data_IF_765888297044
#
_entry.id   IF_765888297044
#
_cell.length_a   1.000
_cell.length_b   1.000
_cell.length_c   1.000
_cell.angle_alpha   90.00
_cell.angle_beta   90.00
_cell.angle_gamma   90.00
#
_symmetry.space_group_name_H-M   'P 1'
#
loop_
_entity.id
_entity.type
_entity.pdbx_description
1 polymer ?
#
# COMPACT_ATOMS: atom_id res chain seq x y z
N UNK A 1 -0.91 -16.69 28.53
CA UNK A 1 -0.49 -15.43 28.47
C UNK A 1 -1.71 -14.10 28.52
N UNK A 2 -1.34 -13.56 29.55
CA UNK A 2 -2.76 -12.84 29.48
C UNK A 2 -2.53 -11.46 29.00
N UNK A 3 -3.75 -10.96 28.23
CA UNK A 3 -3.84 -9.76 27.22
C UNK A 3 -4.73 -9.03 27.75
N UNK A 4 -4.02 -7.73 27.79
CA UNK A 4 -5.36 -6.71 28.36
C UNK A 4 -4.94 -5.83 27.29
N UNK A 5 -6.13 -4.94 26.72
CA UNK A 5 -5.86 -4.36 25.51
C UNK A 5 -6.48 -2.69 26.59
N UNK A 6 -6.14 -1.32 26.00
CA UNK A 6 -6.72 -0.27 26.82
C UNK A 6 -6.74 0.53 25.50
N UNK A 7 -8.39 0.83 25.11
CA UNK A 7 -8.35 1.45 23.94
C UNK A 7 -8.20 2.93 24.11
N UNK A 8 -8.26 3.43 25.44
CA UNK A 8 -7.83 4.87 25.78
C UNK A 8 -5.92 5.03 25.50
N UNK A 9 -5.50 4.60 24.78
CA UNK A 9 -3.89 4.40 24.87
C UNK A 9 -3.51 3.55 23.39
N UNK A 10 -5.08 3.21 22.80
CA UNK A 10 -4.91 2.18 21.57
C UNK A 10 -3.70 0.84 21.70
N UNK A 11 -3.39 0.71 23.00
CA UNK A 11 -2.53 -0.32 23.19
C UNK A 11 -3.01 -1.63 23.64
N UNK A 12 -1.80 -2.55 23.42
CA UNK A 12 -2.08 -4.13 24.00
C UNK A 12 -1.07 -4.47 25.02
N UNK A 13 -1.47 -4.81 25.99
CA UNK A 13 -0.32 -5.67 27.15
C UNK A 13 -0.25 -7.07 26.95
N UNK A 14 0.61 -7.50 27.27
CA UNK A 14 1.77 -8.95 27.14
C UNK A 14 1.82 -9.49 28.20
N UNK A 15 1.37 -10.53 29.31
CA UNK A 15 1.93 -10.10 30.76
C UNK A 15 2.61 -11.88 30.86
N UNK A 16 3.92 -11.60 31.10
CA UNK A 16 4.57 -12.93 30.65
C UNK A 16 5.38 -12.80 32.32
N UNK A 17 5.95 -13.84 33.38
CA UNK A 17 6.50 -14.33 34.73
C UNK A 17 7.93 -13.75 33.86
N UNK A 18 8.53 -14.00 33.34
CA UNK A 18 9.63 -13.84 32.33
C UNK A 18 10.08 -13.48 30.71
N UNK A 19 10.41 -12.67 30.16
CA UNK A 19 10.76 -12.67 28.81
C UNK A 19 12.28 -13.03 28.62
N UNK A 20 11.90 -14.18 27.63
CA UNK A 20 12.98 -15.36 27.00
C UNK A 20 13.76 -14.37 26.02
N UNK A 21 15.06 -14.27 25.72
CA UNK A 21 15.26 -13.56 24.60
C UNK A 21 14.65 -14.91 23.29
N UNK A 22 13.57 -13.87 22.41
CA UNK A 22 13.20 -15.00 21.17
C UNK A 22 12.06 -14.37 20.21
N UNK A 23 11.92 -14.96 19.07
CA UNK A 23 10.83 -14.40 18.45
C UNK A 23 9.20 -14.08 19.17
N UNK A 24 8.57 -13.00 19.00
CA UNK A 24 6.87 -13.07 19.53
C UNK A 24 6.49 -13.25 18.08
N UNK A 25 5.65 -14.29 17.93
CA UNK A 25 4.36 -14.76 16.90
C UNK A 25 3.26 -14.20 17.36
N UNK A 26 2.85 -13.51 16.76
CA UNK A 26 1.49 -13.06 16.64
C UNK A 26 0.50 -13.48 15.33
N UNK A 27 -0.78 -14.19 15.81
CA UNK A 27 -1.58 -14.04 14.61
C UNK A 27 -3.02 -13.40 15.41
N UNK A 28 -2.88 -12.62 14.03
CA UNK A 28 -4.65 -11.72 14.23
C UNK A 28 -5.68 -11.92 13.72
N UNK A 29 -6.75 -12.09 13.51
CA UNK A 29 -7.93 -11.69 12.79
C UNK A 29 -8.52 -10.67 13.12
N UNK A 30 -8.42 -9.38 11.92
CA UNK A 30 -9.24 -7.79 12.29
C UNK A 30 -10.11 -7.53 11.19
N UNK A 31 -11.12 -7.42 11.40
CA UNK A 31 -12.34 -7.03 10.30
C UNK A 31 -11.67 -5.36 10.64
N UNK A 32 -11.35 -4.88 9.39
CA UNK A 32 -10.70 -3.72 9.18
C UNK A 32 -12.02 -2.80 8.28
N UNK A 33 -11.97 -1.86 9.49
CA UNK A 33 -12.16 -0.25 8.80
C UNK A 33 -11.05 0.09 8.21
N UNK A 34 -10.30 -0.43 7.10
CA UNK A 34 -9.36 0.39 6.40
C UNK A 34 -9.93 1.85 5.96
N UNK A 35 -9.05 2.81 5.91
CA UNK A 35 -9.25 3.51 4.90
C UNK A 35 -9.86 2.85 3.29
N UNK A 36 -10.65 2.06 3.36
CA UNK A 36 -11.00 1.41 2.10
C UNK A 36 -11.54 2.85 1.00
N UNK A 37 -11.00 3.36 0.93
CA UNK A 37 -11.09 4.67 -0.32
C UNK A 37 -11.46 3.70 -1.51
N UNK A 38 -13.30 3.08 -1.44
CA UNK A 38 -14.12 3.02 -2.01
C UNK A 38 -13.99 3.44 -3.59
N UNK A 39 -13.35 3.32 -3.94
CA UNK A 39 -13.93 3.56 -5.38
C UNK A 39 -14.80 3.05 -6.33
N UNK A 40 -15.27 3.95 -6.92
CA UNK A 40 -16.56 3.69 -7.84
C UNK A 40 -16.82 4.11 -9.08
N UNK A 41 -16.23 3.78 -9.95
CA UNK A 41 -15.90 3.68 -11.14
C UNK A 41 -17.61 3.40 -11.64
N UNK A 42 -18.14 4.54 -11.98
CA UNK A 42 -19.37 4.19 -13.18
C UNK A 42 -18.61 4.35 -14.18
N UNK A 43 -18.80 2.92 -14.94
CA UNK A 43 -19.00 2.78 -16.36
C UNK A 43 -19.81 2.23 -17.18
N UNK A 44 -20.42 3.51 -17.66
CA UNK A 44 -21.96 3.26 -18.35
C UNK A 44 -21.70 2.78 -19.87
N UNK A 45 -21.72 1.11 -19.31
CA UNK A 45 -21.96 0.36 -20.48
C UNK A 45 -23.74 0.06 -20.52
N UNK A 46 -24.38 0.18 -20.82
CA UNK A 46 -25.47 -0.22 -21.81
C UNK A 46 -26.74 -0.04 -20.24
N UNK A 47 -26.77 1.17 -19.83
CA UNK A 47 -27.22 1.40 -18.18
C UNK A 47 -27.16 0.55 -17.39
N UNK A 48 -25.81 -0.32 -17.36
CA UNK A 48 -25.28 -0.81 -15.89
C UNK A 48 -24.28 0.29 -15.51
N UNK A 49 -24.53 -0.12 -13.69
CA UNK A 49 -23.51 0.79 -13.21
C UNK A 49 -22.69 -0.61 -12.89
N UNK A 50 -21.28 -0.45 -13.14
CA UNK A 50 -20.68 -1.90 -12.65
C UNK A 50 -19.55 -1.00 -11.53
N UNK A 51 -19.60 -1.31 -10.05
CA UNK A 51 -18.48 -1.00 -9.35
C UNK A 51 -17.29 -1.51 -8.80
N UNK A 52 -16.36 -0.98 -9.09
CA UNK A 52 -15.13 -1.77 -9.26
C UNK A 52 -14.36 -1.18 -7.58
N UNK A 53 -13.57 -1.79 -6.64
CA UNK A 53 -13.39 -1.61 -5.27
C UNK A 53 -11.76 -1.21 -5.02
N UNK A 54 -11.50 -0.64 -4.72
CA UNK A 54 -9.57 -0.65 -4.57
C UNK A 54 -9.64 -0.41 -2.60
N UNK A 55 -8.66 -1.35 -2.00
CA UNK A 55 -8.28 -1.12 -0.89
C UNK A 55 -7.21 -0.80 -1.21
N UNK A 56 -6.75 0.74 0.04
CA UNK A 56 -5.67 0.98 0.17
C UNK A 56 -5.05 1.61 1.76
N UNK A 57 -4.21 1.86 1.89
CA UNK A 57 -3.87 2.12 3.15
C UNK A 57 -3.31 3.80 3.05
N UNK A 58 -3.99 4.17 4.57
CA UNK A 58 -2.76 5.59 4.97
C UNK A 58 -2.54 5.80 6.37
N UNK A 59 -1.69 5.18 6.68
CA UNK A 59 -0.73 5.42 7.98
C UNK A 59 -0.53 5.91 8.41
N UNK A 60 -0.04 7.08 8.16
CA UNK A 60 -0.08 8.19 8.98
C UNK A 60 -0.80 9.23 9.72
N UNK A 61 -0.59 9.71 10.67
CA UNK A 61 0.43 9.81 11.61
C UNK A 61 0.60 8.35 12.12
N UNK A 62 -0.43 7.74 12.95
CA UNK A 62 -0.34 6.96 14.05
C UNK A 62 -1.39 5.43 13.76
N UNK A 63 -2.16 5.42 12.72
CA UNK A 63 -2.76 4.02 11.97
C UNK A 63 -2.29 3.04 11.84
N UNK A 64 -0.96 2.45 11.30
CA UNK A 64 -0.60 1.74 11.14
C UNK A 64 -1.13 0.41 12.23
N UNK A 65 -0.95 0.82 13.78
CA UNK A 65 -1.36 0.04 14.57
C UNK A 65 -2.84 -0.43 14.19
N UNK A 66 -3.59 0.32 13.48
CA UNK A 66 -5.00 -0.08 13.39
C UNK A 66 -5.13 -1.46 12.41
N UNK A 67 -4.19 -1.68 11.88
CA UNK A 67 -3.94 -2.59 10.70
C UNK A 67 -2.99 -3.98 11.30
N UNK A 68 -1.63 -3.42 11.72
CA UNK A 68 -0.94 -4.60 12.82
C UNK A 68 -0.48 -4.36 14.20
N UNK A 69 -0.79 -5.01 14.87
CA UNK A 69 -0.02 -4.31 16.10
C UNK A 69 1.63 -4.00 15.98
N UNK A 70 1.82 -3.15 16.49
CA UNK A 70 3.14 -2.75 16.55
C UNK A 70 3.37 -1.71 16.91
N UNK A 71 4.55 -1.27 17.44
CA UNK A 71 5.42 -0.37 18.20
C UNK A 71 5.19 0.77 16.97
N UNK A 72 4.22 1.65 16.98
CA UNK A 72 3.41 2.54 16.38
C UNK A 72 4.12 4.00 16.43
N UNK A 73 5.24 4.20 16.80
CA UNK A 73 6.21 5.51 16.34
C UNK A 73 7.20 5.15 15.59
N UNK A 74 7.49 6.61 15.29
CA UNK A 74 8.70 6.71 14.15
C UNK A 74 9.74 5.89 14.63
N UNK A 75 10.58 6.07 15.90
CA UNK A 75 12.03 6.05 16.05
C UNK A 75 11.95 4.39 16.41
N UNK A 76 10.43 3.42 16.40
CA UNK A 76 10.53 1.71 16.51
C UNK A 76 10.68 1.30 14.89
N UNK A 77 11.71 1.08 13.93
CA UNK A 77 11.84 1.05 12.25
C UNK A 77 12.11 -0.08 12.51
N UNK A 78 11.27 -0.95 11.65
CA UNK A 78 11.38 -2.37 11.13
C UNK A 78 11.56 -2.73 10.04
N UNK A 79 12.17 -3.61 9.61
CA UNK A 79 12.07 -4.34 8.23
C UNK A 79 10.32 -5.14 8.12
N UNK A 80 9.98 -5.19 7.26
CA UNK A 80 8.96 -5.57 6.60
C UNK A 80 8.77 -6.52 5.75
N UNK A 81 8.56 -7.54 5.63
CA UNK A 81 8.02 -8.60 4.53
C UNK A 81 6.32 -8.97 4.32
N UNK A 82 5.98 -8.12 3.45
CA UNK A 82 4.22 -8.20 2.94
C UNK A 82 3.95 -9.40 2.46
N UNK A 83 3.13 -10.14 2.53
CA UNK A 83 2.58 -10.84 1.62
C UNK A 83 0.81 -10.70 1.91
N UNK A 84 0.10 -10.26 0.15
CA UNK A 84 -1.12 -9.80 0.94
C UNK A 84 -1.99 -11.20 -0.59
N UNK A 85 -3.14 -11.72 0.35
CA UNK A 85 -3.75 -12.54 0.05
C UNK A 85 -5.01 -11.45 -0.79
N UNK A 86 -5.46 -11.60 -2.40
CA UNK A 86 -6.34 -10.65 -2.81
C UNK A 86 -7.50 -11.38 -3.59
N UNK A 87 -8.48 -11.03 -4.17
CA UNK A 87 -9.22 -11.60 -5.02
C UNK A 87 -8.94 -11.69 -6.66
N UNK A 88 -8.96 -13.05 -6.98
CA UNK A 88 -8.44 -13.09 -8.41
C UNK A 88 -8.65 -11.72 -9.60
N UNK A 89 -7.90 -11.65 -10.35
CA UNK A 89 -8.13 -10.04 -11.14
C UNK A 89 -7.51 -9.22 -10.56
N UNK A 90 -7.79 -8.34 -9.18
CA UNK A 90 -7.28 -7.56 -9.07
C UNK A 90 -5.56 -7.73 -8.71
N UNK A 91 -4.33 -6.72 -8.89
CA UNK A 91 -3.35 -6.51 -8.48
C UNK A 91 -3.05 -5.85 -6.97
N UNK A 92 -1.82 -6.18 -6.33
CA UNK A 92 -1.57 -6.50 -5.24
C UNK A 92 -0.44 -5.54 -4.86
N UNK A 93 -0.24 -4.41 -4.74
CA UNK A 93 1.23 -3.24 -4.54
C UNK A 93 1.06 -3.20 -2.77
N UNK A 94 2.82 -3.44 -2.49
CA UNK A 94 3.51 -3.03 -1.35
C UNK A 94 4.52 -2.29 -1.48
N UNK A 95 5.45 -1.89 -0.59
CA UNK A 95 6.42 -0.94 -0.56
C UNK A 95 8.06 -2.01 -1.23
N UNK A 96 7.77 -3.30 -0.69
CA UNK A 96 8.76 -4.36 -1.03
C UNK A 96 8.74 -4.43 -3.05
N UNK A 97 9.57 -5.01 -3.40
CA UNK A 97 9.91 -5.69 -4.83
C UNK A 97 8.72 -6.52 -5.23
N UNK A 98 7.48 -6.56 -6.00
CA UNK A 98 7.03 -7.70 -6.61
C UNK A 98 8.05 -9.46 -6.14
N UNK A 99 7.85 -10.54 -5.45
CA UNK A 99 8.40 -11.80 -5.65
C UNK A 99 7.56 -12.53 -6.34
N UNK A 100 6.57 -13.38 -6.53
CA UNK A 100 5.75 -14.18 -6.75
C UNK A 100 4.56 -13.87 -6.21
N UNK A 101 3.65 -14.38 -7.32
CA UNK A 101 2.29 -14.27 -7.37
C UNK A 101 1.39 -15.84 -8.13
N UNK A 102 1.04 -16.47 -7.34
CA UNK A 102 0.68 -17.89 -7.51
C UNK A 102 -1.14 -17.90 -6.76
N UNK A 103 -2.06 -18.26 -7.64
CA UNK A 103 -3.25 -18.74 -7.21
C UNK A 103 -3.51 -19.34 -6.42
N UNK A 104 -4.43 -19.12 -5.40
CA UNK A 104 -4.89 -19.40 -4.05
C UNK A 104 -6.29 -20.39 -4.11
N UNK A 105 -6.19 -21.06 -5.03
CA UNK A 105 -7.71 -22.10 -5.06
C UNK A 105 -8.59 -20.71 -5.91
N UNK A 106 -9.70 -20.88 -6.36
CA UNK A 106 -10.03 -20.29 -7.83
C UNK A 106 -10.65 -19.03 -7.50
N UNK A 107 -10.70 -17.85 -6.60
CA UNK A 107 -11.04 -16.54 -6.36
C UNK A 107 -10.05 -16.19 -6.26
N UNK A 108 -8.62 -16.60 -5.09
CA UNK A 108 -7.80 -15.65 -4.66
C UNK A 108 -6.54 -15.89 -4.97
N UNK A 109 -5.63 -14.70 -4.65
CA UNK A 109 -4.29 -14.99 -5.54
C UNK A 109 -3.42 -14.14 -4.07
N UNK A 110 -2.48 -15.18 -3.70
CA UNK A 110 -1.38 -14.77 -3.04
C UNK A 110 -0.15 -14.08 -3.75
N UNK A 111 0.25 -12.62 -3.21
CA UNK A 111 1.28 -12.14 -3.82
C UNK A 111 2.12 -11.16 -2.77
N UNK A 112 3.39 -11.81 -2.71
CA UNK A 112 4.41 -11.77 -1.67
C UNK A 112 5.77 -11.17 -2.24
N UNK A 113 5.93 -10.40 -1.64
CA UNK A 113 7.03 -9.08 -1.28
C UNK A 113 8.17 -9.04 -0.53
N UNK A 114 9.49 -8.71 -1.58
CA UNK A 114 10.78 -8.86 -0.90
C UNK A 114 10.53 -7.64 0.44
N UNK A 115 11.48 -8.23 1.77
CA UNK A 115 11.28 -7.61 2.95
C UNK A 115 12.13 -5.86 2.46
N UNK A 116 11.63 -5.20 3.35
CA UNK A 116 11.64 -3.89 2.92
C UNK A 116 13.07 -3.24 3.78
N UNK A 117 14.05 -1.83 3.36
CA UNK A 117 14.91 -1.73 4.30
C UNK A 117 13.74 -1.64 5.70
N UNK A 118 14.62 -1.27 7.05
CA UNK A 118 14.57 -0.21 7.92
C UNK A 118 13.62 0.89 7.70
N UNK A 119 12.12 0.55 8.05
CA UNK A 119 11.58 1.74 7.97
C UNK A 119 10.48 1.98 9.13
N UNK A 120 9.99 3.34 9.16
CA UNK A 120 8.76 3.41 10.26
C UNK A 120 7.81 2.88 9.76
N UNK A 121 6.97 2.27 10.56
CA UNK A 121 5.41 1.75 10.64
C UNK A 121 4.50 2.14 9.65
N UNK A 122 4.32 3.89 9.72
CA UNK A 122 3.54 5.26 9.13
C UNK A 122 3.92 5.40 7.47
N UNK A 123 4.93 4.65 7.19
CA UNK A 123 5.16 4.28 5.43
C UNK A 123 4.88 3.21 4.82
N UNK A 124 4.24 2.34 5.88
CA UNK A 124 4.09 1.12 5.39
C UNK A 124 2.88 1.11 4.57
N UNK A 125 3.02 0.34 3.27
CA UNK A 125 1.63 0.42 2.13
C UNK A 125 1.37 -0.91 1.67
N UNK A 126 0.16 -0.82 1.38
CA UNK A 126 -0.94 -1.78 0.66
C UNK A 126 -1.96 -1.22 0.08
N UNK A 127 -1.43 -1.73 -1.07
CA UNK A 127 -2.70 -1.32 -1.94
C UNK A 127 -3.32 -2.35 -2.68
N UNK A 128 -4.71 -3.18 -3.13
CA UNK A 128 -5.29 -3.99 -3.69
C UNK A 128 -6.04 -3.45 -4.56
N UNK A 129 -5.76 -3.37 -6.27
CA UNK A 129 -6.76 -2.68 -6.99
C UNK A 129 -6.89 -3.30 -8.65
N UNK A 130 -7.90 -3.16 -9.39
CA UNK A 130 -7.34 -3.24 -10.57
C UNK A 130 -6.90 -2.44 -11.64
N UNK A 131 -5.96 -1.40 -10.90
CA UNK A 131 -5.45 -0.37 -11.83
C UNK A 131 -4.49 -0.74 -12.23
N UNK A 132 -4.20 0.11 -13.53
CA UNK A 132 -2.92 -0.04 -14.96
C UNK A 132 -2.13 1.03 -14.60
N UNK A 133 -0.64 0.59 -15.14
CA UNK A 133 0.35 1.35 -14.99
C UNK A 133 1.46 1.73 -16.28
N UNK A 134 1.93 3.42 -16.30
CA UNK A 134 2.72 3.36 -17.22
C UNK A 134 4.21 3.26 -16.32
N UNK A 135 5.22 2.59 -17.30
CA UNK A 135 6.54 2.22 -16.40
C UNK A 135 7.59 2.83 -16.79
N UNK A 136 8.66 4.01 -16.37
CA UNK A 136 10.05 4.20 -17.37
C UNK A 136 10.58 3.73 -16.10
N UNK A 137 12.35 3.08 -16.55
CA UNK A 137 13.04 3.17 -15.84
C UNK A 137 14.43 4.39 -15.22
N UNK A 138 14.61 4.65 -14.39
CA UNK A 138 15.58 5.79 -14.10
C UNK A 138 17.07 5.24 -14.58
N UNK A 139 17.96 5.99 -15.12
CA UNK A 139 19.51 6.25 -15.47
C UNK A 139 20.07 5.02 -14.50
N UNK A 140 19.67 5.42 -13.20
CA UNK A 140 20.36 4.53 -12.12
C UNK A 140 19.76 2.83 -12.00
N UNK A 141 18.88 2.61 -12.73
CA UNK A 141 17.99 1.08 -12.91
C UNK A 141 16.68 1.01 -11.87
N UNK A 142 16.28 2.57 -11.39
CA UNK A 142 14.85 2.00 -10.24
C UNK A 142 13.95 2.36 -11.46
N UNK A 143 13.26 1.55 -11.12
CA UNK A 143 11.52 0.76 -11.89
C UNK A 143 10.87 1.72 -11.15
N UNK A 144 10.32 3.01 -12.27
CA UNK A 144 9.43 4.14 -11.64
C UNK A 144 7.51 3.27 -12.38
N UNK A 145 6.79 3.51 -11.57
CA UNK A 145 5.40 3.06 -12.47
C UNK A 145 4.63 4.56 -11.90
N UNK A 146 3.73 4.63 -12.56
CA UNK A 146 2.71 5.69 -12.05
C UNK A 146 1.01 4.65 -12.83
N UNK A 147 0.52 4.26 -10.80
CA UNK A 147 -0.67 3.55 -11.12
C UNK A 147 -1.73 4.47 -11.41
N UNK A 148 -2.90 4.21 -12.07
CA UNK A 148 -4.16 4.36 -11.98
C UNK A 148 -5.04 3.57 -13.10
N UNK A 149 -6.51 3.81 -12.46
CA UNK A 149 -7.85 3.29 -13.11
C UNK A 149 -8.01 3.23 -15.18
N UNK A 150 -7.68 2.52 -15.53
CA UNK A 150 -7.83 2.31 -17.22
C UNK A 150 -8.36 3.66 -17.97
N UNK A 151 -9.10 4.29 -17.28
CA UNK A 151 -9.67 5.46 -17.94
C UNK A 151 -8.99 6.49 -18.03
N UNK A 152 -7.98 6.94 -17.19
CA UNK A 152 -7.30 7.62 -16.72
C UNK A 152 -6.11 7.54 -16.88
N UNK A 153 -5.53 6.65 -17.71
CA UNK A 153 -4.16 5.98 -17.85
C UNK A 153 -3.41 6.50 -18.78
N UNK A 154 -4.22 7.73 -19.52
CA UNK A 154 -3.45 8.71 -20.40
C UNK A 154 -2.97 10.05 -19.99
N UNK A 155 -3.30 10.15 -18.60
CA UNK A 155 -3.09 11.31 -17.66
C UNK A 155 -1.96 11.09 -17.28
N UNK A 156 -1.23 9.97 -17.08
CA UNK A 156 0.05 9.08 -16.28
C UNK A 156 1.14 9.87 -16.37
N UNK A 157 1.39 10.41 -18.17
CA UNK A 157 2.46 9.87 -18.74
C UNK A 157 3.22 11.43 -18.34
N UNK A 158 2.56 12.42 -18.01
CA UNK A 158 3.03 13.14 -17.79
C UNK A 158 4.00 13.20 -15.99
N UNK A 159 3.14 12.95 -15.16
CA UNK A 159 3.40 12.50 -14.12
C UNK A 159 5.06 11.29 -13.98
N UNK A 160 4.93 10.65 -14.88
CA UNK A 160 5.60 9.67 -15.39
C UNK A 160 7.29 9.71 -15.18
N UNK A 161 7.06 10.85 -17.03
CA UNK A 161 7.92 12.06 -16.79
C UNK A 161 8.86 12.62 -16.06
N UNK A 162 7.94 13.03 -14.99
CA UNK A 162 8.69 14.22 -13.81
C UNK A 162 9.21 13.96 -12.90
N UNK A 163 8.37 12.43 -12.61
CA UNK A 163 8.71 11.65 -11.32
C UNK A 163 10.13 11.02 -11.76
N UNK A 164 10.50 10.53 -12.78
CA UNK A 164 11.92 10.00 -13.19
C UNK A 164 12.50 11.23 -13.35
N UNK A 165 12.52 12.27 -13.81
CA UNK A 165 13.09 13.80 -13.52
C UNK A 165 13.56 13.85 -12.67
N UNK A 166 12.80 13.94 -11.39
CA UNK A 166 12.74 14.10 -10.00
C UNK A 166 13.51 12.82 -9.03
N UNK A 167 13.48 12.02 -9.43
CA UNK A 167 14.13 11.19 -8.97
C UNK A 167 15.85 11.25 -8.80
N UNK A 168 16.24 11.11 -10.54
CA UNK A 168 17.51 11.27 -10.72
C UNK A 168 18.06 12.47 -10.16
N UNK A 169 17.07 13.35 -10.00
CA UNK A 169 17.74 15.13 -10.09
C UNK A 169 17.94 14.76 -8.42
N UNK A 170 17.31 14.30 -7.98
CA UNK A 170 17.67 14.07 -6.19
C UNK A 170 18.33 13.42 -5.77
N UNK A 171 18.41 12.41 -6.79
CA UNK A 171 19.82 11.42 -6.40
C UNK A 171 21.19 12.05 -6.88
N UNK A 172 21.45 13.13 -7.86
CA UNK A 172 22.60 13.45 -7.99
C UNK A 172 22.31 14.40 -6.86
N UNK A 173 21.80 15.32 -6.66
CA UNK A 173 21.89 16.89 -5.98
C UNK A 173 22.08 16.13 -4.47
N UNK A 174 21.62 15.05 -3.95
CA UNK A 174 22.19 14.34 -3.01
C UNK A 174 23.10 13.64 -2.88
N UNK A 175 23.63 13.26 -3.76
CA UNK A 175 25.12 12.35 -3.94
C UNK A 175 24.79 11.08 -2.75
N UNK A 176 23.40 10.46 -3.27
CA UNK A 176 22.87 9.63 -2.79
C UNK A 176 22.19 8.62 -3.59
N UNK A 177 22.30 7.65 -4.06
CA UNK A 177 21.59 6.58 -5.19
C UNK A 177 20.07 6.25 -4.15
N UNK A 178 19.05 6.09 -4.87
CA UNK A 178 17.84 5.78 -4.22
C UNK A 178 17.48 3.95 -3.61
N UNK A 179 17.34 4.05 -2.53
CA UNK A 179 17.97 2.79 -1.90
C UNK A 179 17.27 1.75 -1.95
N UNK A 180 16.02 1.76 -3.09
CA UNK A 180 14.67 1.08 -3.16
C UNK A 180 15.20 0.65 -4.86
N UNK A 181 15.16 -0.42 -5.24
CA UNK A 181 14.79 -1.28 -6.69
C UNK A 181 13.51 -0.49 -7.48
N UNK A 182 12.34 -0.30 -6.99
CA UNK A 182 11.24 0.69 -7.29
C UNK A 182 10.46 1.50 -6.77
N UNK A 183 9.75 2.75 -7.69
CA UNK A 183 9.05 3.89 -6.93
C UNK A 183 7.71 3.68 -7.74
N UNK A 184 6.68 3.37 -6.75
CA UNK A 184 5.09 3.91 -7.25
C UNK A 184 4.55 4.92 -6.75
N UNK A 185 3.99 5.67 -7.97
CA UNK A 185 2.89 6.61 -7.41
C UNK A 185 1.91 6.31 -8.12
N UNK A 186 0.49 6.72 -7.23
CA UNK A 186 -0.89 6.14 -7.39
C UNK A 186 -1.91 6.85 -7.74
N UNK A 187 -2.34 7.45 -8.69
CA UNK A 187 -3.26 8.43 -8.98
C UNK A 187 -4.44 8.23 -8.54
N UNK A 188 -4.85 8.13 -7.29
CA UNK A 188 -6.48 8.10 -6.95
C UNK A 188 -7.51 8.79 -7.08
N UNK A 189 -7.63 9.50 -7.89
CA UNK A 189 -8.38 10.83 -8.40
C UNK A 189 -10.09 10.71 -7.94
N UNK A 190 -10.48 10.74 -7.39
CA UNK A 190 -11.95 11.14 -6.42
C UNK A 190 -12.35 11.78 -7.21
N UNK A 191 -13.25 11.71 -8.84
CA UNK A 191 -14.75 12.37 -8.89
C UNK A 191 -15.67 12.62 -8.07
N UNK A 192 -15.25 13.70 -7.20
CA UNK A 192 -16.73 14.48 -6.75
C UNK A 192 -17.45 14.91 -7.75
N UNK A 193 -18.64 13.85 -7.77
CA UNK A 193 -19.65 14.13 -8.70
C UNK A 193 -20.66 14.61 -7.92
N UNK A 194 -20.22 15.45 -6.67
CA UNK A 194 -21.25 15.90 -6.11
C UNK A 194 -21.35 17.72 -5.91
N UNK A 195 -20.41 18.33 -7.09
CA UNK A 195 -21.09 19.92 -7.62
C UNK A 195 -21.52 20.04 -8.82
N UNK A 196 -22.54 18.63 -9.27
CA UNK A 196 -23.34 19.27 -10.31
C UNK A 196 -24.28 19.79 -9.95
N UNK A 197 -24.85 20.54 -10.21
CA UNK A 197 -25.96 21.56 -9.74
C UNK A 197 -27.21 21.26 -9.07
N UNK A 198 -27.78 21.65 -7.51
CA UNK A 198 -29.03 22.02 -8.13
C UNK A 198 -29.36 23.31 -8.73
N UNK A 199 -29.40 23.30 -9.73
CA UNK A 199 -30.38 24.29 -10.00
C UNK A 199 -31.04 24.48 -11.02
#
# INVERSE_FOLDING_TARGET
>A
MDLHSDEKRESVSFSRKSLVIGIVGITFALIFACYITFYFTKVNYDKSVIVRIAAVTQMEPTYARRMVPCFDEPEYKANWTVTVIHPTGTTALSNGFEKESSKLGDHWTISKFETTPKMSSYLLAIIVSEFHFNEMNTTSGVRFRVWSRPEAMNLTKYALEAGVKCLEYYEKYFGIKYPLKKQGEINMYVNNHEEDGYK
#
